data_IF_677702963909
#
_entry.id   IF_677702963909
#
_cell.length_a   1.000
_cell.length_b   1.000
_cell.length_c   1.000
_cell.angle_alpha   90.00
_cell.angle_beta   90.00
_cell.angle_gamma   90.00
#
_symmetry.space_group_name_H-M   'P 1'
#
loop_
_entity.id
_entity.type
_entity.pdbx_description
1 polymer ?
#
# COMPACT_ATOMS: atom_id res chain seq x y z
N UNK A 1 34.79 -24.74 24.56
CA UNK A 1 34.66 -22.95 24.58
C UNK A 1 33.79 -23.06 23.11
N UNK A 2 33.08 -23.74 22.48
CA UNK A 2 32.94 -23.85 20.87
C UNK A 2 30.90 -23.15 20.81
N UNK A 3 30.55 -23.29 21.88
CA UNK A 3 29.08 -23.08 22.16
C UNK A 3 28.29 -21.79 22.00
N UNK A 4 28.91 -21.04 22.75
CA UNK A 4 28.75 -19.62 22.16
C UNK A 4 28.38 -18.99 20.94
N UNK A 5 29.36 -19.31 20.45
CA UNK A 5 29.54 -18.93 18.88
C UNK A 5 28.77 -19.59 17.94
N UNK A 6 28.92 -21.00 18.24
CA UNK A 6 27.59 -21.92 17.20
C UNK A 6 26.01 -21.54 17.56
N UNK A 7 25.53 -20.79 18.90
CA UNK A 7 24.87 -20.21 19.18
C UNK A 7 24.38 -19.21 18.66
N UNK A 8 25.22 -17.96 18.76
CA UNK A 8 25.40 -16.66 18.01
C UNK A 8 25.30 -16.72 16.80
N UNK A 9 25.72 -17.53 15.68
CA UNK A 9 25.67 -17.96 14.57
C UNK A 9 24.19 -18.04 13.74
N UNK A 10 23.71 -19.52 14.90
CA UNK A 10 21.91 -19.81 14.87
C UNK A 10 21.19 -18.47 15.18
N UNK A 11 21.73 -17.75 15.80
CA UNK A 11 20.66 -16.32 16.20
C UNK A 11 20.56 -15.39 14.58
N UNK A 12 21.97 -15.25 14.23
CA UNK A 12 21.78 -14.18 13.26
C UNK A 12 21.62 -14.87 11.80
N UNK A 13 21.66 -16.96 11.88
CA UNK A 13 20.72 -17.10 10.48
C UNK A 13 19.18 -17.12 10.38
N UNK A 14 18.29 -17.18 12.07
CA UNK A 14 16.87 -17.09 12.26
C UNK A 14 16.73 -16.01 12.26
N UNK A 15 17.36 -14.87 12.11
CA UNK A 15 17.00 -13.23 12.37
C UNK A 15 16.72 -14.00 10.45
N UNK A 16 15.75 -14.09 10.09
CA UNK A 16 15.15 -13.85 8.45
C UNK A 16 14.28 -12.58 8.83
N UNK A 17 15.08 -11.78 7.90
CA UNK A 17 14.56 -10.62 7.56
C UNK A 17 13.40 -10.19 7.68
N UNK A 18 12.63 -10.16 8.32
CA UNK A 18 11.00 -9.77 8.58
C UNK A 18 10.98 -8.73 7.73
N UNK A 19 11.15 -8.07 6.91
CA UNK A 19 10.80 -6.96 5.44
C UNK A 19 9.02 -6.71 5.74
N UNK A 20 8.29 -5.57 6.42
CA UNK A 20 7.43 -4.62 5.98
C UNK A 20 7.21 -4.31 5.14
N UNK A 21 5.95 -4.53 4.08
CA UNK A 21 5.82 -3.65 3.06
C UNK A 21 4.48 -2.77 3.23
N UNK A 22 4.98 -1.62 2.89
CA UNK A 22 3.73 -0.68 3.11
C UNK A 22 3.40 -0.68 1.77
N UNK A 23 1.82 -0.14 1.78
CA UNK A 23 1.25 -0.28 0.21
C UNK A 23 0.61 1.31 0.81
N UNK A 24 0.96 2.26 -0.51
CA UNK A 24 -0.27 3.40 -0.55
C UNK A 24 -1.59 2.78 -1.68
N UNK A 25 -2.57 2.83 -0.81
CA UNK A 25 -3.95 2.83 -1.34
C UNK A 25 -4.64 4.51 -1.50
N UNK A 26 -4.59 4.49 -2.91
CA UNK A 26 -5.36 5.94 -3.39
C UNK A 26 -6.74 5.51 -3.76
N UNK A 27 -7.64 6.17 -2.86
CA UNK A 27 -9.22 5.96 -2.87
C UNK A 27 -10.27 7.09 -3.08
N UNK A 28 -11.40 7.13 -3.74
CA UNK A 28 -12.57 7.79 -3.81
C UNK A 28 -13.46 7.17 -2.94
N UNK A 29 -13.51 7.40 -1.21
CA UNK A 29 -14.14 6.84 -0.47
C UNK A 29 -14.85 7.87 0.27
N UNK A 30 -14.90 8.84 0.09
CA UNK A 30 -15.31 9.76 0.93
C UNK A 30 -15.62 11.15 0.59
N UNK A 31 -16.48 11.83 0.83
CA UNK A 31 -16.80 13.59 -0.07
C UNK A 31 -16.45 14.60 0.67
N UNK A 32 -16.28 15.71 0.06
CA UNK A 32 -15.67 17.08 0.78
C UNK A 32 -16.63 17.72 1.64
N UNK A 33 -16.89 18.43 2.01
CA UNK A 33 -18.01 18.73 3.23
C UNK A 33 -18.63 19.68 2.30
N UNK A 34 -20.31 19.45 1.86
CA UNK A 34 -20.93 20.38 0.89
C UNK A 34 -21.14 19.45 -0.47
N UNK A 35 -20.10 18.45 -0.47
CA UNK A 35 -20.51 17.54 -1.84
C UNK A 35 -21.49 16.43 -1.33
N UNK A 36 -22.46 16.33 -2.51
CA UNK A 36 -23.91 14.89 -2.08
C UNK A 36 -23.87 14.28 -3.04
N UNK A 37 -23.22 14.43 -4.17
CA UNK A 37 -23.32 13.98 -5.65
C UNK A 37 -22.65 12.94 -6.24
N UNK A 38 -21.36 13.04 -5.33
CA UNK A 38 -20.09 11.90 -5.52
C UNK A 38 -20.40 10.51 -5.32
N UNK A 39 -20.62 9.61 -5.88
CA UNK A 39 -20.66 8.19 -5.72
C UNK A 39 -20.30 7.35 -4.35
N UNK A 40 -19.05 7.95 -4.21
CA UNK A 40 -17.86 7.30 -3.50
C UNK A 40 -17.90 5.72 -3.84
N UNK A 41 -17.04 5.40 -4.99
CA UNK A 41 -16.87 4.31 -5.80
C UNK A 41 -15.96 3.46 -4.59
N UNK A 42 -14.68 4.28 -4.56
CA UNK A 42 -13.79 3.38 -3.37
C UNK A 42 -14.61 2.69 -1.50
N UNK A 43 -15.99 2.98 -1.62
CA UNK A 43 -16.39 2.65 -0.23
C UNK A 43 -16.14 0.74 -0.48
N UNK A 44 -16.68 0.33 -1.17
CA UNK A 44 -16.50 -1.71 -1.15
C UNK A 44 -15.29 -2.03 -1.43
N UNK A 45 -14.53 -1.24 -1.96
CA UNK A 45 -13.05 -1.07 -2.82
C UNK A 45 -12.25 -1.53 -1.69
N UNK A 46 -12.57 -0.32 -0.57
CA UNK A 46 -11.87 -0.03 1.15
C UNK A 46 -12.22 -1.90 1.66
N UNK A 47 -13.26 -1.78 1.71
CA UNK A 47 -13.24 -3.54 2.23
C UNK A 47 -12.55 -4.79 1.54
N UNK A 48 -12.97 -4.72 0.26
CA UNK A 48 -11.95 -5.59 -0.65
C UNK A 48 -10.01 -5.50 -0.20
N UNK A 49 -9.59 -4.40 0.06
CA UNK A 49 -8.26 -4.68 0.11
C UNK A 49 -8.11 -4.61 1.73
N UNK A 50 -9.09 -4.10 2.84
CA UNK A 50 -8.30 -4.91 4.29
C UNK A 50 -8.68 -6.43 4.16
N UNK A 51 -9.59 -6.98 3.31
CA UNK A 51 -9.33 -8.62 3.50
C UNK A 51 -8.43 -9.06 2.95
N UNK A 52 -8.19 -8.55 1.46
CA UNK A 52 -6.58 -9.13 0.63
C UNK A 52 -5.66 -9.13 1.47
N UNK A 53 -5.27 -7.54 2.08
CA UNK A 53 -4.19 -7.73 3.46
C UNK A 53 -4.02 -8.67 4.27
N UNK A 54 -5.09 -9.19 4.81
CA UNK A 54 -5.40 -9.40 5.81
C UNK A 54 -5.37 -11.22 5.37
N UNK A 55 -5.81 -11.69 4.20
CA UNK A 55 -5.50 -13.05 3.82
C UNK A 55 -3.88 -13.49 3.48
N UNK A 56 -3.60 -12.29 2.30
CA UNK A 56 -1.75 -12.61 1.91
C UNK A 56 -1.14 -12.14 3.53
N UNK A 57 -1.35 -11.73 4.70
CA UNK A 57 -0.36 -12.14 5.70
C UNK A 57 -0.70 -13.18 6.33
N UNK A 58 -2.13 -13.82 6.39
CA UNK A 58 -2.30 -15.08 7.17
C UNK A 58 -1.62 -16.31 6.46
N UNK A 59 -1.69 -15.83 4.99
CA UNK A 59 -1.25 -17.28 4.14
C UNK A 59 0.64 -16.71 4.17
N UNK A 60 0.56 -16.76 2.78
CA UNK A 60 2.13 -16.49 1.87
C UNK A 60 3.17 -15.57 2.68
N UNK A 61 2.48 -14.38 2.89
CA UNK A 61 3.61 -13.66 3.73
C UNK A 61 4.27 -14.27 5.30
N UNK A 62 3.33 -14.92 5.78
CA UNK A 62 3.52 -15.79 7.17
C UNK A 62 4.32 -16.56 6.84
N UNK A 63 4.22 -17.29 5.85
CA UNK A 63 5.18 -18.35 5.49
C UNK A 63 6.30 -17.88 4.90
N UNK A 64 6.70 -17.04 4.58
CA UNK A 64 8.31 -16.24 4.34
C UNK A 64 8.46 -15.33 5.23
N UNK A 65 7.88 -15.45 6.38
CA UNK A 65 8.49 -14.18 7.39
C UNK A 65 8.04 -12.55 7.24
N UNK A 66 7.30 -12.43 6.18
CA UNK A 66 7.20 -10.81 5.62
C UNK A 66 6.15 -10.59 6.55
N UNK A 67 5.54 -9.25 6.33
CA UNK A 67 3.98 -8.92 6.50
C UNK A 67 3.67 -7.27 5.58
N UNK A 68 2.88 -7.09 5.51
CA UNK A 68 1.79 -6.34 4.04
C UNK A 68 1.00 -5.44 5.34
N UNK A 69 1.26 -3.85 5.28
CA UNK A 69 0.23 -3.28 5.98
C UNK A 69 -0.20 -2.32 4.56
N UNK A 70 -0.93 -1.33 4.76
CA UNK A 70 -1.13 0.07 3.78
C UNK A 70 -1.59 0.96 4.07
N UNK A 71 -1.22 2.24 3.93
CA UNK A 71 -2.07 3.59 4.64
C UNK A 71 -2.72 4.20 3.28
N UNK A 72 -4.15 4.68 3.90
CA UNK A 72 -5.00 4.78 2.99
C UNK A 72 -5.01 6.32 2.55
N UNK A 73 -4.90 7.13 1.71
CA UNK A 73 -5.04 8.39 0.88
C UNK A 73 -6.31 8.54 0.37
N UNK A 74 -7.04 9.52 0.58
CA UNK A 74 -8.37 9.84 -0.48
C UNK A 74 -8.38 10.92 -1.59
N UNK A 75 -8.32 10.60 -2.36
CA UNK A 75 -8.73 11.24 -3.54
C UNK A 75 -9.88 12.09 -3.90
N UNK A 76 -11.22 12.03 -3.05
CA UNK A 76 -12.67 12.65 -3.06
C UNK A 76 -12.82 12.45 -4.65
N UNK A 77 -12.41 11.75 -5.41
CA UNK A 77 -12.66 11.58 -7.08
C UNK A 77 -11.64 13.05 -7.85
N UNK A 78 -11.49 13.31 -7.38
CA UNK A 78 -10.02 14.65 -7.68
C UNK A 78 -8.86 14.60 -8.31
N UNK A 79 -9.00 14.92 -9.91
CA UNK A 79 -7.18 14.40 -10.41
C UNK A 79 -6.43 15.38 -9.27
N UNK A 80 -6.37 16.53 -9.21
CA UNK A 80 -5.57 17.44 -8.37
C UNK A 80 -5.30 16.92 -6.73
N UNK A 81 -6.27 16.51 -6.45
CA UNK A 81 -5.67 15.69 -5.22
C UNK A 81 -5.64 14.25 -5.10
N UNK A 82 -5.77 13.72 -5.78
CA UNK A 82 -4.62 11.71 -6.36
C UNK A 82 -3.42 12.12 -6.24
N UNK A 83 -3.41 13.51 -7.34
CA UNK A 83 -1.48 13.95 -7.82
C UNK A 83 -0.93 14.47 -6.62
N UNK A 84 -1.29 15.03 -5.52
CA UNK A 84 -0.77 15.32 -4.46
C UNK A 84 -0.77 14.19 -3.44
N UNK A 85 -2.04 13.40 -3.01
CA UNK A 85 -1.62 12.32 -2.29
C UNK A 85 -0.71 11.09 -2.86
N UNK A 86 -0.38 10.97 -3.75
CA UNK A 86 0.40 10.18 -4.76
C UNK A 86 1.83 10.52 -4.06
N UNK A 87 1.60 12.03 -4.33
CA UNK A 87 3.33 12.60 -3.43
C UNK A 87 3.59 12.41 -2.29
N UNK A 88 2.40 12.84 -1.49
CA UNK A 88 2.44 12.19 0.31
C UNK A 88 2.38 10.89 0.34
N UNK A 89 2.30 10.00 -0.49
CA UNK A 89 2.57 8.35 0.29
C UNK A 89 3.75 8.54 -0.36
N UNK A 90 4.11 9.03 -1.67
CA UNK A 90 5.67 8.58 -2.02
C UNK A 90 6.61 9.16 -1.09
N UNK A 91 6.87 10.35 -0.35
CA UNK A 91 7.20 10.56 0.92
C UNK A 91 7.07 9.78 2.47
N UNK A 92 6.43 9.19 2.44
CA UNK A 92 6.14 7.73 3.47
C UNK A 92 6.79 6.38 3.17
N UNK A 93 7.84 6.31 2.22
CA UNK A 93 8.39 5.19 1.82
C UNK A 93 7.63 4.23 1.75
N UNK A 94 6.81 4.43 0.97
CA UNK A 94 5.46 2.86 0.50
C UNK A 94 6.38 2.13 -0.51
N UNK A 95 6.18 0.72 -0.63
CA UNK A 95 7.00 -0.53 -1.37
C UNK A 95 6.04 -0.50 -2.80
N UNK A 96 4.79 0.30 -2.41
CA UNK A 96 3.73 0.28 -4.27
C UNK A 96 2.66 0.74 -3.90
N UNK A 97 1.74 1.54 -4.99
CA UNK A 97 0.46 2.28 -4.85
C UNK A 97 -0.32 1.16 -5.60
N UNK A 98 -1.75 1.16 -4.95
CA UNK A 98 -2.84 0.68 -4.86
C UNK A 98 -3.94 1.51 -5.75
N UNK A 99 -4.91 1.95 -6.32
CA UNK A 99 -5.40 2.60 -7.21
C UNK A 99 -4.41 4.14 -7.95
N UNK A 100 -4.79 4.61 -8.09
CA UNK A 100 -5.97 5.30 -8.01
C UNK A 100 -6.88 4.70 -8.64
N UNK A 101 -8.44 5.43 -8.17
CA UNK A 101 -9.88 5.04 -9.12
C UNK A 101 -10.40 5.60 -10.54
N UNK A 102 -10.45 7.05 -10.28
CA UNK A 102 -11.14 7.80 -11.29
C UNK A 102 -9.82 8.48 -12.17
N UNK A 103 -8.94 8.79 -11.95
CA UNK A 103 -7.96 9.14 -12.93
C UNK A 103 -6.51 8.84 -12.46
N UNK A 104 -6.23 8.39 -13.62
CA UNK A 104 -4.59 7.01 -13.17
C UNK A 104 -3.38 7.45 -14.65
N UNK A 105 -3.82 8.58 -15.58
CA UNK A 105 -2.68 8.57 -16.20
C UNK A 105 -1.53 9.41 -15.74
N UNK A 106 -1.80 11.02 -14.65
CA UNK A 106 -0.73 11.48 -14.07
C UNK A 106 0.15 10.66 -12.94
N UNK A 107 -0.73 10.05 -12.35
CA UNK A 107 -0.50 8.95 -11.06
C UNK A 107 0.39 8.19 -11.45
N UNK A 108 0.30 7.83 -12.38
CA UNK A 108 1.19 6.00 -12.78
C UNK A 108 2.35 7.12 -13.69
N UNK A 109 2.37 8.38 -14.19
CA UNK A 109 3.45 8.98 -14.50
C UNK A 109 4.08 9.28 -13.51
N UNK A 110 3.98 9.69 -12.08
CA UNK A 110 4.78 9.82 -11.11
C UNK A 110 5.02 8.70 -10.28
N UNK A 111 4.66 7.39 -10.26
CA UNK A 111 4.70 6.45 -9.89
C UNK A 111 6.01 5.64 -10.51
N UNK A 112 5.98 5.76 -12.31
CA UNK A 112 6.92 5.67 -12.62
C UNK A 112 7.90 6.58 -12.59
N UNK A 113 8.20 7.81 -12.69
CA UNK A 113 9.52 8.62 -12.06
C UNK A 113 9.63 8.43 -10.71
N UNK A 114 9.17 7.91 -9.82
CA UNK A 114 9.32 7.25 -8.33
C UNK A 114 10.44 6.02 -8.37
N UNK A 115 9.70 5.38 -9.63
CA UNK A 115 10.36 3.80 -10.10
C UNK A 115 9.86 3.03 -8.49
N UNK A 116 8.34 3.49 -8.29
CA UNK A 116 7.43 2.49 -7.69
C UNK A 116 6.36 2.00 -8.46
N UNK A 117 6.05 0.87 -8.73
CA UNK A 117 4.99 0.27 -9.17
C UNK A 117 3.50 0.44 -8.48
N UNK A 118 2.51 0.77 -9.40
CA UNK A 118 1.20 1.11 -9.51
C UNK A 118 0.17 0.30 -10.27
N UNK A 119 -0.81 -0.08 -9.49
CA UNK A 119 -2.12 -1.15 -9.95
C UNK A 119 -3.01 -0.40 -9.59
N UNK A 120 -4.04 -0.29 -10.80
CA UNK A 120 -4.91 0.57 -10.47
C UNK A 120 -6.12 -0.66 -10.74
N UNK A 121 -7.08 -0.38 -9.70
CA UNK A 121 -8.14 -1.76 -10.14
C UNK A 121 -9.55 -1.38 -10.52
N UNK A 122 -9.73 0.22 -11.69
CA UNK A 122 -10.37 0.95 -11.94
C UNK A 122 -9.73 1.04 -13.53
N UNK A 123 -10.24 0.54 -14.85
CA UNK A 123 -9.99 0.98 -15.67
C UNK A 123 -10.75 2.03 -16.74
#
# INVERSE_FOLDING_TARGET
MFWPTVLALLQLAADGRTDEFVLGYLTGSRRRPGDIGYSKPGRTISGAISLAVEEINAGLFKEKGHSLSFLVAETYGEESTSILETAELWKKNISAFIGPQETCLHEARMAAAFNLPMISYVS
#
